data_IF_968770283853
#
_entry.id   IF_968770283853
#
_cell.length_a   1.000
_cell.length_b   1.000
_cell.length_c   1.000
_cell.angle_alpha   90.00
_cell.angle_beta   90.00
_cell.angle_gamma   90.00
#
_symmetry.space_group_name_H-M   'P 1'
#
loop_
_entity.id
_entity.type
_entity.pdbx_description
1 polymer ?
#
# COMPACT_ATOMS: atom_id res chain seq x y z
N UNK A 1 0.00 3.72 -19.07
CA UNK A 1 -1.06 4.46 -18.80
C UNK A 1 -0.33 5.37 -17.43
N UNK A 2 0.69 6.05 -18.09
CA UNK A 2 1.24 6.55 -17.30
C UNK A 2 2.15 8.28 -17.73
N UNK A 3 1.06 9.15 -18.40
CA UNK A 3 1.59 9.92 -19.38
C UNK A 3 1.99 11.61 -18.46
N UNK A 4 1.15 11.22 -17.07
CA UNK A 4 1.86 12.41 -16.15
C UNK A 4 2.69 11.78 -15.65
N UNK A 5 3.39 10.88 -15.36
CA UNK A 5 4.41 9.82 -14.57
C UNK A 5 3.37 9.19 -13.98
N UNK A 6 4.31 8.37 -12.86
CA UNK A 6 3.64 7.19 -11.86
C UNK A 6 4.60 7.20 -10.72
N UNK A 7 3.92 6.91 -9.63
CA UNK A 7 4.29 6.46 -8.35
C UNK A 7 3.99 5.38 -8.08
N UNK A 8 5.12 4.26 -8.25
CA UNK A 8 4.69 2.87 -7.85
C UNK A 8 5.31 2.40 -6.06
N UNK A 9 4.26 1.94 -5.27
CA UNK A 9 4.49 1.82 -3.86
C UNK A 9 4.41 0.28 -4.49
N UNK A 10 5.83 -0.42 -3.65
CA UNK A 10 5.86 -1.85 -3.43
C UNK A 10 5.91 -2.52 -2.18
N UNK A 11 5.22 -3.18 -1.73
CA UNK A 11 4.93 -4.24 -0.78
C UNK A 11 5.19 -5.35 -0.69
N UNK A 12 6.81 -6.24 0.22
CA UNK A 12 7.48 -6.80 0.06
C UNK A 12 7.51 -8.16 1.39
N UNK A 13 6.75 -8.55 1.67
CA UNK A 13 7.10 -9.46 2.82
C UNK A 13 8.80 -10.23 2.92
N UNK A 14 9.21 -10.35 3.42
CA UNK A 14 10.55 -10.75 4.11
C UNK A 14 11.02 -12.10 3.63
N UNK A 15 10.26 -13.09 3.34
CA UNK A 15 10.01 -13.95 2.56
C UNK A 15 9.86 -14.86 1.65
N UNK A 16 9.38 -13.13 1.05
CA UNK A 16 9.53 -13.11 -0.68
C UNK A 16 10.26 -11.90 -1.30
N UNK A 17 11.63 -11.73 -0.30
CA UNK A 17 12.63 -10.63 -0.54
C UNK A 17 13.68 -11.46 -1.95
N UNK A 18 13.88 -13.15 -1.92
CA UNK A 18 14.55 -13.93 -2.68
C UNK A 18 14.06 -13.70 -4.31
N UNK A 19 12.39 -13.89 -4.05
CA UNK A 19 11.80 -13.57 -5.37
C UNK A 19 11.48 -12.06 -6.00
N UNK A 20 11.37 -11.17 -5.34
CA UNK A 20 11.19 -9.85 -5.35
C UNK A 20 12.58 -9.19 -6.20
N UNK A 21 13.48 -9.30 -5.17
CA UNK A 21 14.66 -8.84 -6.15
C UNK A 21 15.41 -9.20 -7.35
N UNK A 22 14.31 -10.33 -7.82
CA UNK A 22 14.47 -10.56 -9.51
C UNK A 22 13.28 -10.50 -10.22
N UNK A 23 12.53 -9.35 -9.75
CA UNK A 23 11.23 -8.44 -10.06
C UNK A 23 11.93 -7.37 -10.21
N UNK A 24 11.92 -6.72 -11.46
CA UNK A 24 12.44 -5.70 -12.55
C UNK A 24 11.35 -4.82 -12.48
N UNK A 25 11.30 -3.50 -12.14
CA UNK A 25 10.92 -2.45 -12.49
C UNK A 25 11.71 -1.64 -14.14
N UNK A 26 11.00 -1.66 -15.33
CA UNK A 26 12.17 -1.04 -16.20
C UNK A 26 10.65 -0.11 -16.68
N UNK A 27 11.31 0.98 -16.60
CA UNK A 27 10.59 2.39 -16.80
C UNK A 27 11.37 2.99 -18.33
N UNK A 28 12.15 1.94 -19.16
CA UNK A 28 12.91 2.32 -20.28
C UNK A 28 13.80 3.57 -20.03
N UNK A 29 14.67 3.87 -18.82
CA UNK A 29 15.42 5.01 -18.39
C UNK A 29 16.41 4.21 -17.60
N UNK A 30 15.31 3.34 -16.28
CA UNK A 30 15.94 3.29 -15.71
C UNK A 30 15.71 1.58 -15.67
N UNK A 31 16.01 0.93 -14.41
CA UNK A 31 16.00 -0.48 -14.11
C UNK A 31 16.20 -0.25 -12.18
N UNK A 32 15.22 -0.97 -11.60
CA UNK A 32 15.36 -1.37 -10.16
C UNK A 32 14.61 -2.22 -9.85
N UNK A 33 15.12 -3.51 -9.28
CA UNK A 33 14.17 -4.55 -8.97
C UNK A 33 12.94 -4.08 -7.82
N UNK A 34 11.72 -5.17 -7.12
CA UNK A 34 11.21 -4.87 -6.27
C UNK A 34 11.09 -4.74 -4.75
N UNK A 35 12.58 -5.66 -4.81
CA UNK A 35 12.77 -5.53 -3.43
C UNK A 35 13.41 -4.13 -2.83
N UNK A 36 14.40 -3.18 -3.93
CA UNK A 36 14.93 -2.12 -3.91
C UNK A 36 13.84 -0.89 -3.68
N UNK A 37 12.70 -0.88 -4.60
CA UNK A 37 11.63 0.04 -4.60
C UNK A 37 10.62 -0.58 -3.45
N UNK A 38 10.88 -1.64 -2.82
CA UNK A 38 10.13 -1.50 -1.06
C UNK A 38 10.78 -0.13 -0.13
N UNK A 39 11.07 0.89 -0.60
CA UNK A 39 11.38 1.52 0.34
C UNK A 39 10.57 2.42 1.72
N UNK A 40 11.16 2.38 2.81
CA UNK A 40 10.34 3.10 3.54
C UNK A 40 11.17 4.62 3.95
N UNK A 41 10.41 5.80 4.46
CA UNK A 41 10.89 6.68 5.13
C UNK A 41 10.91 6.38 6.41
N UNK A 42 11.89 7.65 7.28
CA UNK A 42 11.85 7.25 8.69
C UNK A 42 11.15 7.11 9.52
N UNK A 43 9.87 7.85 9.46
CA UNK A 43 8.16 7.32 9.85
C UNK A 43 7.60 6.14 9.31
N UNK A 44 8.07 5.37 8.77
CA UNK A 44 7.78 3.98 7.60
C UNK A 44 6.89 4.58 6.72
N UNK A 45 6.25 5.88 6.19
CA UNK A 45 5.57 5.79 5.26
C UNK A 45 6.46 5.63 3.74
N UNK A 46 5.92 4.93 3.16
CA UNK A 46 6.22 4.39 1.79
C UNK A 46 6.90 5.31 1.14
N UNK A 47 8.26 5.65 0.56
CA UNK A 47 8.43 6.34 -0.61
C UNK A 47 8.35 5.65 -1.81
N UNK A 48 7.27 6.47 -3.01
CA UNK A 48 6.99 5.78 -4.27
C UNK A 48 8.58 5.84 -5.01
N UNK A 49 8.44 4.64 -5.37
CA UNK A 49 9.28 4.97 -7.45
C UNK A 49 8.65 5.44 -7.66
N UNK A 50 9.02 6.68 -8.46
CA UNK A 50 8.57 7.74 -9.44
C UNK A 50 8.70 7.38 -10.97
N UNK A 51 8.13 7.49 -11.46
CA UNK A 51 8.23 6.73 -13.10
C UNK A 51 7.63 7.84 -13.65
N UNK A 52 8.79 8.86 -14.76
CA UNK A 52 8.42 10.11 -15.48
C UNK A 52 7.90 9.51 -16.94
N UNK A 53 8.10 7.87 -17.50
CA UNK A 53 7.65 7.65 -18.57
C UNK A 53 6.27 7.08 -18.65
N UNK A 54 5.64 7.16 -20.02
CA UNK A 54 4.05 6.57 -20.51
C UNK A 54 3.85 5.21 -20.24
N UNK A 55 4.97 4.23 -19.99
CA UNK A 55 5.03 2.95 -20.42
C UNK A 55 6.06 2.71 -19.02
N UNK A 56 6.00 1.78 -18.28
CA UNK A 56 6.61 1.02 -17.40
C UNK A 56 6.17 -0.65 -17.45
N UNK A 57 7.06 -1.32 -17.47
CA UNK A 57 7.05 -2.73 -17.27
C UNK A 57 7.58 -3.49 -15.75
N UNK A 58 6.67 -4.48 -16.01
CA UNK A 58 7.22 -5.80 -14.41
C UNK A 58 7.61 -6.91 -15.09
N UNK A 59 8.90 -6.75 -14.82
CA UNK A 59 9.76 -8.07 -15.81
C UNK A 59 9.79 -8.92 -14.68
N UNK A 60 9.88 -10.49 -14.50
CA UNK A 60 9.73 -11.35 -13.86
C UNK A 60 11.07 -12.42 -14.49
N UNK A 61 12.15 -12.41 -13.77
CA UNK A 61 13.68 -12.90 -14.22
C UNK A 61 13.76 -14.06 -13.21
N UNK A 62 12.47 -14.44 -11.97
CA UNK A 62 12.77 -15.69 -11.51
C UNK A 62 13.21 -17.08 -12.49
N UNK A 63 13.84 -18.09 -11.96
CA UNK A 63 14.18 -19.48 -12.83
C UNK A 63 12.29 -19.87 -13.31
N UNK A 64 11.87 -20.16 -14.04
CA UNK A 64 10.28 -20.62 -14.32
C UNK A 64 9.59 -19.46 -13.97
N UNK A 65 9.70 -18.48 -14.08
CA UNK A 65 8.66 -17.06 -13.24
C UNK A 65 7.94 -17.07 -11.87
N UNK A 66 8.86 -17.98 -10.99
CA UNK A 66 8.03 -18.24 -10.01
C UNK A 66 7.91 -16.65 -9.21
N UNK A 67 6.96 -16.94 -8.51
CA UNK A 67 5.83 -15.76 -7.73
C UNK A 67 5.51 -15.81 -6.44
N UNK A 68 5.95 -14.77 -5.41
CA UNK A 68 5.83 -15.10 -4.00
C UNK A 68 4.48 -13.78 -4.05
N UNK A 69 3.50 -13.91 -2.81
CA UNK A 69 2.98 -12.90 -1.83
C UNK A 69 4.07 -11.42 -2.24
N UNK A 70 3.92 -11.12 -3.40
CA UNK A 70 3.97 -9.39 -3.33
C UNK A 70 2.94 -8.23 -3.82
N UNK A 71 3.17 -7.04 -3.48
CA UNK A 71 1.62 -6.20 -3.95
C UNK A 71 2.91 -4.52 -4.15
N UNK A 72 2.36 -4.85 -5.68
CA UNK A 72 2.64 -3.51 -6.49
C UNK A 72 1.45 -2.67 -6.84
N UNK A 73 1.52 -1.28 -6.50
CA UNK A 73 0.52 -0.50 -6.47
C UNK A 73 0.77 1.09 -7.28
N UNK A 74 0.36 0.89 -8.30
CA UNK A 74 0.80 2.21 -9.51
C UNK A 74 -0.49 2.98 -9.85
N UNK A 75 -0.02 4.17 -9.21
CA UNK A 75 -0.48 5.31 -8.99
C UNK A 75 -0.26 6.28 -10.04
N UNK A 76 -1.47 7.18 -10.58
CA UNK A 76 -1.04 8.02 -11.76
C UNK A 76 -0.19 9.43 -11.07
N UNK A 77 0.44 10.13 -11.65
CA UNK A 77 0.95 11.09 -10.73
C UNK A 77 0.25 11.92 -11.02
N UNK A 78 -1.05 12.00 -11.73
CA UNK A 78 -2.32 13.25 -11.80
C UNK A 78 -3.43 12.92 -11.10
N UNK A 79 -3.25 11.73 -9.82
CA UNK A 79 -4.10 11.20 -9.26
C UNK A 79 -4.92 12.36 -8.20
N UNK A 80 -5.91 12.96 -7.94
CA UNK A 80 -6.27 13.91 -7.40
C UNK A 80 -5.72 13.94 -5.53
N UNK A 81 -5.54 12.94 -4.93
CA UNK A 81 -5.05 13.03 -3.77
C UNK A 81 -3.72 12.88 -3.14
N UNK A 82 -3.01 12.34 -4.87
CA UNK A 82 -1.26 12.32 -4.90
C UNK A 82 -0.81 13.30 -4.52
N UNK A 83 -0.10 13.74 -3.21
CA UNK A 83 0.74 15.08 -3.33
C UNK A 83 -0.02 15.87 -2.27
N UNK A 84 -1.29 15.80 -2.22
CA UNK A 84 -1.24 16.52 -0.70
C UNK A 84 -1.05 15.94 0.34
N UNK A 85 -0.26 16.53 1.14
CA UNK A 85 0.15 16.12 2.60
C UNK A 85 -1.09 15.55 3.47
N UNK A 86 -2.15 15.21 2.50
CA UNK A 86 -3.00 14.01 3.64
C UNK A 86 -3.59 12.63 2.84
N UNK A 87 -2.02 12.73 2.56
CA UNK A 87 -2.58 11.10 1.98
C UNK A 87 -0.54 9.95 2.42
N UNK A 88 -1.19 9.15 3.01
CA UNK A 88 -0.15 8.30 3.75
C UNK A 88 -0.27 7.43 3.24
N UNK A 89 0.70 6.35 3.28
CA UNK A 89 1.39 4.85 2.65
C UNK A 89 1.93 4.29 3.34
N UNK A 90 1.54 2.99 4.02
CA UNK A 90 2.33 2.37 4.82
C UNK A 90 1.84 0.88 4.42
N UNK A 91 3.37 -0.13 4.60
CA UNK A 91 2.92 -1.81 5.32
C UNK A 91 2.13 -1.57 6.58
N UNK A 92 1.24 -3.24 6.54
CA UNK A 92 1.02 -3.32 7.67
C UNK A 92 2.11 -3.96 8.98
N UNK A 93 3.01 -4.12 8.06
CA UNK A 93 3.86 -4.52 9.29
C UNK A 93 4.59 -3.37 9.36
N UNK A 94 4.72 -2.99 11.15
CA UNK A 94 5.46 -2.37 11.50
C UNK A 94 4.58 -0.90 11.80
N UNK A 95 3.59 -0.80 11.86
CA UNK A 95 2.85 0.44 11.96
C UNK A 95 2.46 1.42 13.65
N UNK A 96 3.87 1.93 13.88
CA UNK A 96 3.15 2.92 14.83
C UNK A 96 3.57 4.35 14.32
N UNK A 97 1.81 4.57 13.93
CA UNK A 97 1.84 6.09 13.45
C UNK A 97 1.33 6.75 15.04
N UNK A 98 1.99 7.53 15.34
CA UNK A 98 1.70 9.00 15.90
C UNK A 98 0.30 9.48 16.23
N UNK A 99 -0.45 9.37 16.61
CA UNK A 99 -1.99 9.91 16.98
C UNK A 99 -1.84 11.46 16.34
N UNK A 100 -1.85 11.74 14.71
CA UNK A 100 -2.08 13.39 13.83
C UNK A 100 -2.75 13.05 13.31
N UNK A 101 -3.85 14.33 12.50
CA UNK A 101 -4.56 14.28 11.44
C UNK A 101 -4.00 13.78 10.10
N UNK A 102 -4.71 12.94 10.24
CA UNK A 102 -4.36 12.19 8.72
C UNK A 102 -5.36 12.85 7.66
N UNK A 103 -5.53 12.68 6.23
CA UNK A 103 -6.74 13.00 5.32
C UNK A 103 -6.95 11.02 4.86
N UNK A 104 -6.33 10.34 4.39
CA UNK A 104 -6.24 9.09 3.80
C UNK A 104 -4.90 8.27 3.95
N UNK A 105 -5.49 7.15 5.11
CA UNK A 105 -4.39 6.49 5.26
C UNK A 105 -4.61 5.14 4.38
N UNK A 106 -3.25 4.72 3.81
CA UNK A 106 -3.17 3.90 2.55
C UNK A 106 -2.35 2.57 3.31
N UNK A 107 -2.75 1.53 3.66
CA UNK A 107 -1.91 0.04 4.13
C UNK A 107 -1.72 -0.57 3.21
N UNK A 108 -0.79 -1.11 2.38
CA UNK A 108 -0.10 -1.59 1.43
C UNK A 108 0.12 -3.28 1.84
N UNK A 109 -0.43 -4.24 2.01
CA UNK A 109 -0.17 -5.53 2.44
C UNK A 109 -0.17 -6.50 1.32
N UNK A 110 0.79 -7.49 1.22
CA UNK A 110 0.66 -8.81 0.53
C UNK A 110 -0.33 -9.79 1.66
N UNK A 111 0.11 -9.91 2.88
CA UNK A 111 0.02 -10.90 4.20
C UNK A 111 -1.21 -10.62 4.26
N UNK A 112 -2.02 -11.37 5.31
CA UNK A 112 -2.95 -10.88 6.16
C UNK A 112 -2.51 -10.15 7.56
N UNK A 113 -3.39 -8.98 7.46
CA UNK A 113 -3.06 -7.80 9.09
C UNK A 113 -4.07 -7.88 9.76
N UNK A 114 -3.80 -7.38 11.09
CA UNK A 114 -4.61 -6.81 11.49
C UNK A 114 -4.44 -5.01 11.88
N UNK A 115 -5.43 -4.65 11.83
CA UNK A 115 -5.08 -2.64 12.16
C UNK A 115 -5.74 -2.87 13.53
N UNK A 116 -5.08 -2.21 14.42
CA UNK A 116 -4.97 -2.04 15.77
C UNK A 116 -5.40 0.02 15.86
N UNK A 117 -6.49 0.43 16.60
CA UNK A 117 -6.52 1.59 16.35
C UNK A 117 -6.24 2.29 18.24
N UNK A 118 -5.67 3.29 18.29
CA UNK A 118 -5.50 3.64 19.34
C UNK A 118 -5.27 5.15 19.12
N UNK A 119 -5.97 6.21 20.28
CA UNK A 119 -6.06 7.66 20.05
C UNK A 119 -6.08 8.43 21.54
N UNK A 120 -5.62 8.93 21.94
CA UNK A 120 -5.51 10.02 23.17
C UNK A 120 -5.76 10.61 22.42
N UNK A 121 -7.37 11.39 23.03
CA UNK A 121 -7.68 13.19 22.54
C UNK A 121 -9.03 13.23 22.49
N UNK A 122 -9.91 14.35 21.90
CA UNK A 122 -11.14 14.93 21.71
C UNK A 122 -11.59 13.33 20.18
N UNK A 123 -13.00 13.29 20.29
CA UNK A 123 -13.02 11.78 19.16
C UNK A 123 -13.11 12.80 17.68
N UNK A 124 -12.80 12.28 17.08
CA UNK A 124 -13.03 12.45 15.16
C UNK A 124 -13.51 11.28 14.35
N UNK A 125 -13.79 11.18 13.66
CA UNK A 125 -15.18 10.24 12.84
C UNK A 125 -14.05 9.83 11.72
N UNK A 126 -13.80 8.41 11.85
CA UNK A 126 -13.10 7.94 10.86
C UNK A 126 -13.39 6.22 10.44
N UNK A 127 -13.32 5.80 8.89
CA UNK A 127 -13.56 4.92 8.03
C UNK A 127 -12.36 4.10 8.12
N UNK A 128 -12.69 2.90 7.88
CA UNK A 128 -11.36 1.92 6.98
C UNK A 128 -11.91 1.01 6.08
N UNK A 129 -11.36 1.12 5.08
CA UNK A 129 -12.06 0.24 3.55
C UNK A 129 -10.99 -0.17 3.15
N UNK A 130 -11.27 -1.65 2.85
CA UNK A 130 -10.12 -2.44 2.25
C UNK A 130 -10.33 -2.76 1.25
N UNK A 131 -9.70 -2.57 -0.07
CA UNK A 131 -9.85 -3.24 -1.48
C UNK A 131 -8.88 -4.10 -1.76
N UNK A 132 -9.19 -4.91 -2.82
CA UNK A 132 -8.13 -5.99 -3.46
C UNK A 132 -8.20 -6.16 -4.61
N UNK A 133 -7.09 -6.49 -5.22
CA UNK A 133 -6.77 -6.11 -7.00
C UNK A 133 -7.30 -7.54 -8.42
N UNK A 134 -7.69 -8.34 -7.35
CA UNK A 134 -8.17 -9.40 -7.90
C UNK A 134 -10.00 -10.14 -8.20
N UNK A 135 -10.50 -8.86 -7.56
CA UNK A 135 -11.81 -9.57 -7.85
C UNK A 135 -12.49 -9.70 -9.34
N UNK A 136 -12.46 -10.92 -9.56
CA UNK A 136 -13.56 -10.82 -10.88
C UNK A 136 -15.10 -11.01 -10.83
N UNK A 137 -15.60 -9.34 -10.83
CA UNK A 137 -17.02 -9.16 -10.67
C UNK A 137 -17.08 -7.95 -10.64
N UNK A 138 -18.22 -7.28 -9.99
CA UNK A 138 -19.05 -6.04 -9.90
C UNK A 138 -18.27 -5.54 -8.69
N UNK A 139 -17.08 -5.99 -8.03
CA UNK A 139 -16.37 -6.82 -7.08
C UNK A 139 -15.20 -6.04 -6.85
N UNK A 140 -14.78 -4.94 -7.11
CA UNK A 140 -13.60 -3.84 -6.45
C UNK A 140 -14.76 -3.18 -5.17
N UNK A 141 -15.12 -3.96 -4.44
CA UNK A 141 -15.98 -3.85 -2.99
C UNK A 141 -15.11 -3.48 -2.13
N UNK A 142 -14.31 -2.37 -2.05
CA UNK A 142 -13.90 -1.50 -1.01
C UNK A 142 -15.18 -1.81 -0.41
N UNK A 143 -14.82 -2.87 0.94
CA UNK A 143 -15.75 -3.23 2.26
C UNK A 143 -14.67 -2.39 3.19
N UNK A 144 -16.04 -1.39 3.56
CA UNK A 144 -16.11 -0.91 4.77
C UNK A 144 -15.99 -1.88 6.07
N UNK A 145 -14.99 -1.74 6.07
CA UNK A 145 -14.28 -2.50 7.43
C UNK A 145 -14.56 -1.51 9.18
N UNK A 146 -14.84 -0.28 9.04
CA UNK A 146 -14.46 0.23 10.34
C UNK A 146 -15.08 1.31 9.74
N UNK A 147 -16.53 2.11 10.56
CA UNK A 147 -16.94 3.36 10.24
C UNK A 147 -17.51 3.71 11.50
N UNK A 148 -16.91 4.70 12.74
CA UNK A 148 -17.20 5.24 14.16
C UNK A 148 -17.51 6.93 14.09
N UNK A 149 -18.43 6.62 14.82
CA UNK A 149 -18.48 8.07 15.42
C UNK A 149 -18.35 7.99 16.41
N UNK A 150 -17.48 8.34 16.89
CA UNK A 150 -17.32 8.16 18.71
C UNK A 150 -17.54 9.63 19.50
N UNK A 151 -18.80 9.41 20.14
CA UNK A 151 -19.10 9.94 21.20
C UNK A 151 -18.30 9.58 22.50
N UNK A 152 -17.69 8.93 22.78
CA UNK A 152 -16.39 8.87 23.60
C UNK A 152 -15.30 7.27 23.63
N UNK A 153 -14.02 7.34 23.77
CA UNK A 153 -12.89 6.63 23.17
C UNK A 153 -13.10 5.57 24.50
N UNK A 154 -13.09 4.09 23.78
CA UNK A 154 -12.68 3.01 24.23
C UNK A 154 -11.58 1.80 23.31
N UNK A 155 -10.36 1.34 23.92
CA UNK A 155 -10.04 0.45 23.63
C UNK A 155 -9.96 -0.65 22.13
N UNK A 156 -9.00 -0.15 21.09
CA UNK A 156 -8.57 -1.46 20.65
C UNK A 156 -9.54 -2.41 19.74
N UNK A 157 -10.03 -1.41 18.93
CA UNK A 157 -10.73 -1.90 17.44
C UNK A 157 -9.64 -3.01 16.68
N UNK A 158 -9.95 -4.55 16.49
CA UNK A 158 -9.09 -4.74 16.34
C UNK A 158 -9.95 -5.78 14.84
N UNK A 159 -9.40 -5.20 13.34
CA UNK A 159 -9.86 -5.80 11.95
C UNK A 159 -8.86 -6.79 11.56
N UNK A 160 -9.47 -7.93 11.14
CA UNK A 160 -8.19 -8.73 10.39
C UNK A 160 -8.67 -8.56 8.87
N UNK A 161 -7.54 -8.05 8.56
CA UNK A 161 -7.45 -7.99 6.92
C UNK A 161 -6.93 -9.18 6.36
N UNK A 162 -7.94 -10.05 5.50
CA UNK A 162 -7.59 -11.10 4.60
C UNK A 162 -7.11 -10.58 2.78
N UNK A 163 -5.57 -10.43 3.12
CA UNK A 163 -5.40 -10.69 1.75
C UNK A 163 -6.32 -11.53 0.57
N UNK A 164 -6.84 -10.31 -0.61
CA UNK A 164 -8.16 -11.76 -1.63
C UNK A 164 -6.55 -12.73 -1.92
N UNK A 165 -6.23 -12.85 -2.14
CA UNK A 165 -4.84 -13.75 -2.59
C UNK A 165 -4.86 -14.80 -2.05
N UNK A 166 -5.47 -15.31 -0.98
CA UNK A 166 -6.05 -17.20 -0.71
C UNK A 166 -6.68 -17.49 -0.66
#
# INVERSE_FOLDING_TARGET
YCGQGCRIYVSVPDDSSNVAKNILIDDFTTQTNLLDANTKGVDGQKIPHSVVNEQVNLLNNNADQKSAPILVWVVRGDALNLGSANVEVYDADTTLRDAAPAGIITILDAEPFVVNIMTEGAGFPFEAITAGFDAPGDQDKCTRVIQEDADSYQVLHRSEVRSPLI
#
